data_IF_340115167955
#
_entry.id   IF_340115167955
#
_cell.length_a   1.000
_cell.length_b   1.000
_cell.length_c   1.000
_cell.angle_alpha   90.00
_cell.angle_beta   90.00
_cell.angle_gamma   90.00
#
_symmetry.space_group_name_H-M   'P 1'
#
loop_
_entity.id
_entity.type
_entity.pdbx_description
1 polymer ?
#
# COMPACT_ATOMS: atom_id res chain seq x y z
N UNK A 1 1.31 36.40 14.22
CA UNK A 1 1.26 35.06 14.83
C UNK A 1 3.10 34.53 13.24
N UNK A 2 4.51 34.55 14.28
CA UNK A 2 5.03 34.18 13.70
C UNK A 2 5.46 32.44 13.34
N UNK A 3 6.04 32.61 12.23
CA UNK A 3 6.31 31.82 11.58
C UNK A 3 7.38 30.34 12.68
N UNK A 4 8.06 30.78 13.63
CA UNK A 4 8.46 29.41 14.37
C UNK A 4 7.15 28.67 15.46
N UNK A 5 5.95 29.38 16.09
CA UNK A 5 5.36 28.60 16.54
C UNK A 5 4.32 27.79 15.35
N UNK A 6 4.22 28.19 13.98
CA UNK A 6 3.72 26.99 13.00
C UNK A 6 4.58 25.84 12.88
N UNK A 7 5.40 25.46 13.12
CA UNK A 7 6.48 25.15 12.95
C UNK A 7 6.83 23.79 14.29
N UNK A 8 6.44 24.18 15.30
CA UNK A 8 6.50 23.58 16.06
C UNK A 8 5.16 23.21 16.41
N UNK A 9 4.24 23.54 16.00
CA UNK A 9 2.61 22.86 15.56
C UNK A 9 2.84 21.70 15.28
N UNK A 10 3.49 21.98 13.64
CA UNK A 10 3.22 20.84 13.28
C UNK A 10 4.21 19.64 13.67
N UNK A 11 5.61 20.00 14.48
CA UNK A 11 6.64 18.99 15.17
C UNK A 11 5.53 18.45 15.79
N UNK A 12 4.83 19.19 17.26
CA UNK A 12 3.70 18.45 17.48
C UNK A 12 2.97 17.29 17.02
N UNK A 13 2.34 17.94 16.25
CA UNK A 13 1.60 17.08 15.36
C UNK A 13 1.20 16.10 14.88
N UNK A 14 2.70 16.19 14.48
CA UNK A 14 3.42 14.91 13.52
C UNK A 14 3.82 13.70 14.84
N UNK A 15 4.30 14.36 16.60
CA UNK A 15 4.88 13.31 17.18
C UNK A 15 3.69 12.87 17.78
N UNK A 16 2.42 13.63 17.71
CA UNK A 16 1.64 12.68 18.37
C UNK A 16 0.55 12.10 17.33
N UNK A 17 0.89 12.12 15.74
CA UNK A 17 0.56 11.36 15.09
C UNK A 17 0.98 9.78 15.02
N UNK A 18 2.44 10.04 15.28
CA UNK A 18 3.78 8.57 15.43
C UNK A 18 3.13 8.08 16.55
N UNK A 19 2.68 9.06 17.63
CA UNK A 19 3.02 8.20 19.05
C UNK A 19 1.75 7.63 18.66
N UNK A 20 0.46 7.84 18.38
CA UNK A 20 -1.14 7.16 18.35
C UNK A 20 -0.54 5.67 17.07
N UNK A 21 0.10 5.98 15.97
CA UNK A 21 0.30 5.19 15.34
C UNK A 21 0.98 3.72 16.48
N UNK A 22 1.63 4.18 17.03
CA UNK A 22 2.34 2.95 17.56
C UNK A 22 1.99 2.21 18.28
N UNK A 23 1.05 2.68 19.30
CA UNK A 23 0.36 2.75 20.14
C UNK A 23 -0.88 1.19 19.58
N UNK A 24 -1.40 2.02 18.43
CA UNK A 24 -2.27 1.23 17.90
C UNK A 24 -2.11 -0.18 17.38
N UNK A 25 -0.46 0.05 16.79
CA UNK A 25 -0.12 -1.45 16.29
C UNK A 25 0.46 -2.16 17.76
N UNK A 26 1.06 -1.61 18.93
CA UNK A 26 1.31 -1.96 20.52
C UNK A 26 -0.22 -2.74 20.76
N UNK A 27 -0.86 -1.96 20.76
CA UNK A 27 -2.48 -2.65 20.93
C UNK A 27 -3.11 -3.85 20.31
N UNK A 28 -2.80 -3.47 19.24
CA UNK A 28 -3.01 -5.10 18.03
C UNK A 28 -2.30 -6.38 18.49
N UNK A 29 -1.03 -6.18 18.23
CA UNK A 29 -0.02 -7.05 17.90
C UNK A 29 0.91 -7.28 19.19
N UNK A 30 1.24 -6.17 20.23
CA UNK A 30 2.13 -6.71 20.78
C UNK A 30 1.73 -7.57 22.23
N UNK A 31 2.91 -8.26 22.39
CA UNK A 31 2.78 -9.99 23.17
C UNK A 31 2.20 -10.63 22.31
N UNK A 32 1.74 -10.24 21.05
CA UNK A 32 0.82 -11.83 20.24
C UNK A 32 1.94 -12.41 20.07
N UNK A 33 1.17 -13.47 19.20
CA UNK A 33 2.45 -14.74 18.19
C UNK A 33 1.87 -14.13 16.34
N UNK A 34 0.36 -13.14 16.67
CA UNK A 34 0.67 -13.05 15.39
C UNK A 34 1.82 -11.93 14.19
N UNK A 35 1.38 -12.21 13.34
CA UNK A 35 2.55 -11.26 12.09
C UNK A 35 1.44 -10.45 11.89
N UNK A 36 2.48 -9.13 12.02
CA UNK A 36 1.70 -7.74 11.27
C UNK A 36 2.18 -7.84 9.94
N UNK A 37 1.40 -7.71 8.99
CA UNK A 37 1.54 -7.77 7.38
C UNK A 37 1.16 -5.93 6.89
N UNK A 38 1.38 -5.92 5.47
CA UNK A 38 1.10 -4.46 4.98
C UNK A 38 -0.27 -4.87 4.59
N UNK A 39 -1.38 -5.46 4.78
CA UNK A 39 -3.11 -5.99 5.04
C UNK A 39 -3.55 -5.27 5.72
N UNK A 40 -2.70 -5.06 7.16
CA UNK A 40 -3.54 -4.27 8.01
C UNK A 40 -3.66 -3.05 8.23
N UNK A 41 -4.55 -1.72 8.39
CA UNK A 41 -4.43 -0.44 8.22
C UNK A 41 -3.62 -0.20 9.29
N UNK A 42 -3.26 -0.53 10.45
CA UNK A 42 -2.82 0.07 11.73
C UNK A 42 -1.03 0.13 11.34
N UNK A 43 -0.33 -1.04 10.27
CA UNK A 43 0.65 -1.50 9.99
C UNK A 43 1.13 -0.27 8.76
N UNK A 44 -0.01 -0.05 8.19
CA UNK A 44 0.15 0.83 6.86
C UNK A 44 0.44 2.22 7.47
N UNK A 45 -0.85 2.89 8.24
CA UNK A 45 -0.54 3.95 9.23
C UNK A 45 1.10 4.01 9.42
N UNK A 46 1.43 3.13 10.74
CA UNK A 46 2.35 3.19 11.40
C UNK A 46 3.79 3.73 10.55
N UNK A 47 3.65 2.95 9.19
CA UNK A 47 4.89 3.35 7.82
C UNK A 47 4.94 4.81 7.79
N UNK A 48 3.44 5.08 7.33
CA UNK A 48 3.43 6.33 6.68
C UNK A 48 3.33 7.63 7.58
N UNK A 49 3.17 6.94 8.99
CA UNK A 49 3.42 8.26 9.86
C UNK A 49 5.06 8.53 10.10
N UNK A 50 5.87 7.43 10.35
CA UNK A 50 7.32 7.42 10.02
C UNK A 50 8.03 8.05 9.42
N UNK A 51 7.12 7.73 7.55
CA UNK A 51 7.60 8.48 6.69
C UNK A 51 7.81 10.02 6.41
N UNK A 52 6.26 10.42 6.94
CA UNK A 52 6.00 11.87 7.37
C UNK A 52 6.87 12.31 8.20
N UNK A 53 7.32 11.52 9.53
CA UNK A 53 8.65 12.15 10.33
C UNK A 53 9.50 12.67 9.94
N UNK A 54 10.17 11.82 9.09
CA UNK A 54 11.74 11.80 7.97
C UNK A 54 10.89 12.17 7.03
N UNK A 55 10.38 12.77 6.59
CA UNK A 55 9.99 13.57 5.45
C UNK A 55 10.16 15.16 5.09
N UNK A 56 9.17 15.01 6.58
CA UNK A 56 9.20 16.73 7.65
C UNK A 56 10.72 17.12 7.93
N UNK A 57 10.81 18.57 6.29
CA UNK A 57 11.84 19.64 7.14
C UNK A 57 13.20 19.04 6.15
N UNK A 58 12.82 17.89 5.24
CA UNK A 58 14.32 17.36 4.50
C UNK A 58 14.24 18.83 3.56
N UNK A 59 16.13 19.09 3.39
CA UNK A 59 16.42 20.22 2.69
C UNK A 59 15.86 19.77 1.37
N UNK A 60 15.59 20.59 0.41
CA UNK A 60 15.22 20.86 -1.62
C UNK A 60 16.89 21.01 -1.56
N UNK A 61 17.83 19.61 -2.02
CA UNK A 61 19.16 20.02 -2.57
C UNK A 61 19.21 21.21 -3.02
N UNK A 62 20.27 21.96 -2.75
CA UNK A 62 20.43 23.43 -3.09
C UNK A 62 21.46 22.72 -4.25
N UNK A 63 22.09 22.15 -4.28
CA UNK A 63 23.20 21.99 -4.70
C UNK A 63 23.36 20.95 -5.79
N UNK A 64 23.24 21.83 -6.90
CA UNK A 64 23.92 21.50 -8.55
C UNK A 64 23.24 22.28 -9.41
N UNK A 65 22.39 23.23 -8.86
CA UNK A 65 21.43 23.85 -10.16
C UNK A 65 22.54 26.23 -10.34
N UNK A 66 23.43 25.58 -9.51
CA UNK A 66 23.68 26.99 -9.23
C UNK A 66 25.25 27.25 -10.70
N UNK A 67 25.43 25.49 -10.81
CA UNK A 67 26.23 26.07 -12.39
C UNK A 67 25.74 25.75 -13.75
N UNK A 68 24.26 24.97 -13.31
CA UNK A 68 23.83 24.93 -14.54
C UNK A 68 22.94 26.28 -15.12
N UNK A 69 22.51 27.12 -14.26
CA UNK A 69 21.51 28.04 -14.91
C UNK A 69 22.20 29.44 -15.70
N UNK A 70 23.73 29.45 -15.35
CA UNK A 70 24.73 30.49 -16.19
C UNK A 70 25.11 29.83 -17.54
N UNK A 71 25.08 28.82 -17.66
CA UNK A 71 24.95 28.02 -19.22
C UNK A 71 23.83 27.49 -20.08
N UNK A 72 22.51 27.71 -19.06
CA UNK A 72 21.28 27.41 -19.71
C UNK A 72 20.55 28.45 -20.40
N UNK A 73 21.01 29.60 -20.02
CA UNK A 73 20.27 30.69 -20.31
C UNK A 73 20.39 31.06 -22.04
N UNK A 74 21.24 30.45 -22.74
CA UNK A 74 21.08 30.21 -23.94
C UNK A 74 20.26 28.82 -24.68
N UNK A 75 19.69 28.43 -24.44
CA UNK A 75 19.53 26.97 -24.94
C UNK A 75 17.40 26.88 -24.97
N UNK A 76 16.70 27.88 -23.82
CA UNK A 76 15.32 27.41 -23.78
C UNK A 76 14.62 26.43 -23.38
N UNK A 77 15.75 25.54 -22.94
CA UNK A 77 15.25 23.57 -22.92
C UNK A 77 15.60 23.92 -20.72
N UNK A 78 14.38 24.50 -20.21
CA UNK A 78 13.72 24.20 -18.89
C UNK A 78 13.92 22.39 -18.54
N UNK A 79 14.80 21.56 -18.32
CA UNK A 79 14.78 20.66 -17.87
C UNK A 79 14.23 20.38 -16.16
N UNK A 80 13.13 20.51 -15.34
CA UNK A 80 12.97 20.43 -13.89
C UNK A 80 13.21 18.86 -13.60
N UNK A 81 14.58 18.99 -13.37
CA UNK A 81 15.14 17.33 -12.41
C UNK A 81 15.06 18.22 -10.96
N UNK A 82 13.94 18.86 -10.49
CA UNK A 82 13.98 19.08 -9.05
C UNK A 82 13.33 17.86 -8.67
N UNK A 83 14.06 16.86 -8.31
CA UNK A 83 13.71 15.53 -7.73
C UNK A 83 13.72 15.76 -6.19
N UNK A 84 12.06 15.42 -5.80
CA UNK A 84 11.59 15.73 -4.52
C UNK A 84 12.68 15.58 -3.33
N UNK A 85 13.56 15.68 -2.20
CA UNK A 85 14.11 15.58 -1.77
C UNK A 85 13.75 14.43 -0.78
N UNK A 86 13.96 13.50 -0.84
CA UNK A 86 13.60 11.99 -0.13
C UNK A 86 14.46 11.28 0.88
N UNK A 87 14.14 11.27 2.16
CA UNK A 87 14.99 10.43 3.38
C UNK A 87 15.74 9.42 3.27
N UNK A 88 15.52 9.07 1.88
CA UNK A 88 16.17 7.84 1.59
C UNK A 88 17.93 8.42 1.36
N UNK A 89 18.10 9.50 0.66
CA UNK A 89 19.16 10.11 0.60
C UNK A 89 20.21 10.19 1.89
N UNK A 90 19.30 10.69 3.02
CA UNK A 90 20.60 10.37 4.48
C UNK A 90 20.20 9.19 4.62
N UNK A 91 18.82 8.29 4.81
CA UNK A 91 19.27 6.78 4.71
C UNK A 91 20.53 6.16 4.53
N UNK A 92 20.95 6.00 3.36
CA UNK A 92 21.86 5.43 2.16
C UNK A 92 23.34 6.12 3.12
N UNK A 93 23.86 6.60 3.80
CA UNK A 93 24.46 7.48 4.02
C UNK A 93 25.10 6.69 5.40
N UNK A 94 24.05 5.82 6.02
CA UNK A 94 24.46 5.34 7.41
C UNK A 94 24.61 3.40 7.03
N UNK A 95 24.22 3.24 6.14
CA UNK A 95 23.51 1.46 5.37
C UNK A 95 24.92 1.40 5.01
N UNK A 96 25.67 0.08 5.28
CA UNK A 96 26.84 -0.68 4.49
C UNK A 96 26.56 -1.03 3.18
N UNK A 97 27.66 -1.37 2.67
CA UNK A 97 27.60 -2.01 1.15
C UNK A 97 26.56 -2.85 0.92
N UNK A 98 26.91 -3.83 1.49
CA UNK A 98 25.86 -5.27 1.21
C UNK A 98 24.52 -4.56 1.62
N UNK A 99 23.87 -3.54 2.50
CA UNK A 99 22.43 -3.26 2.63
C UNK A 99 22.11 -2.58 1.80
N UNK A 100 23.14 -1.63 1.54
CA UNK A 100 22.55 -0.62 -0.21
C UNK A 100 22.78 -0.85 -1.19
N UNK A 101 23.50 -2.61 -1.17
CA UNK A 101 23.06 -3.37 -2.97
C UNK A 101 21.94 -4.02 -2.67
N UNK A 102 21.39 -4.49 -1.49
CA UNK A 102 20.01 -5.61 -1.31
C UNK A 102 18.92 -4.28 -1.57
N UNK A 103 19.08 -2.87 -1.58
CA UNK A 103 17.96 -2.12 -1.72
C UNK A 103 18.10 -2.22 -3.27
N UNK A 104 18.88 -1.69 -3.86
CA UNK A 104 19.18 -1.88 -5.46
C UNK A 104 19.17 -2.65 -6.23
N UNK A 105 18.87 -3.84 -5.73
CA UNK A 105 18.54 -5.13 -6.18
C UNK A 105 17.36 -5.18 -6.16
N UNK A 106 16.26 -5.16 -5.35
CA UNK A 106 14.83 -4.50 -5.61
C UNK A 106 14.21 -4.64 -6.99
N UNK A 107 13.83 -5.80 -7.16
CA UNK A 107 12.92 -5.88 -9.29
C UNK A 107 12.14 -4.81 -9.01
N UNK A 108 10.90 -4.94 -8.06
CA UNK A 108 9.56 -3.47 -8.27
C UNK A 108 10.33 -2.02 -7.59
N UNK A 109 10.63 -1.90 -7.01
CA UNK A 109 11.69 -0.79 -6.57
C UNK A 109 12.62 -0.07 -7.67
N UNK A 110 11.95 1.04 -8.30
CA UNK A 110 12.76 1.50 -9.28
C UNK A 110 13.44 3.19 -8.62
N UNK A 111 12.52 3.81 -7.95
CA UNK A 111 13.01 4.94 -7.11
C UNK A 111 13.22 4.90 -5.77
N UNK A 112 14.21 6.92 -5.76
CA UNK A 112 14.67 7.26 -4.44
C UNK A 112 13.59 6.50 -3.07
N UNK A 113 12.09 7.30 -3.58
CA UNK A 113 10.68 7.21 -2.52
C UNK A 113 11.17 6.13 -2.19
N UNK A 114 11.03 5.12 -3.23
CA UNK A 114 10.54 3.73 -2.98
C UNK A 114 11.65 2.67 -2.05
N UNK A 115 12.51 3.12 -2.26
CA UNK A 115 14.22 2.69 -1.61
C UNK A 115 13.99 3.50 0.14
N UNK A 116 13.79 4.23 0.01
CA UNK A 116 13.60 4.85 1.35
C UNK A 116 11.88 3.96 2.03
N UNK A 117 10.76 3.75 0.98
CA UNK A 117 10.02 3.19 1.74
C UNK A 117 10.61 1.64 2.03
N UNK A 118 11.05 1.00 1.37
CA UNK A 118 11.11 -0.40 1.60
C UNK A 118 12.14 -0.47 2.18
N UNK A 119 13.48 0.40 2.66
CA UNK A 119 14.51 0.41 3.76
C UNK A 119 13.45 0.26 4.80
N UNK A 120 12.70 1.46 5.24
CA UNK A 120 11.77 1.36 6.41
C UNK A 120 10.72 0.21 7.01
N UNK A 121 10.14 -0.39 5.86
CA UNK A 121 9.72 -1.87 5.88
C UNK A 121 10.57 -2.51 6.50
N UNK A 122 11.53 -2.75 6.16
CA UNK A 122 12.67 -3.61 6.11
C UNK A 122 13.42 -3.07 7.40
N UNK A 123 13.58 -2.43 8.14
CA UNK A 123 13.70 -2.31 9.33
C UNK A 123 12.73 -2.42 10.62
N UNK A 124 11.74 -2.57 10.19
CA UNK A 124 10.46 -3.05 10.80
C UNK A 124 10.87 -4.61 10.98
N UNK A 125 10.83 -5.06 10.14
CA UNK A 125 10.77 -6.44 9.74
C UNK A 125 11.82 -7.36 10.52
N UNK A 126 13.19 -6.18 10.55
CA UNK A 126 14.50 -6.74 11.20
C UNK A 126 14.54 -6.68 12.77
N UNK A 127 13.47 -5.98 12.89
CA UNK A 127 13.64 -5.47 14.65
C UNK A 127 14.91 -3.92 14.48
N UNK A 128 15.31 -3.49 13.64
CA UNK A 128 16.62 -2.52 13.62
C UNK A 128 16.53 -1.54 13.44
N UNK A 129 14.87 -1.04 13.54
CA UNK A 129 14.67 0.36 13.06
C UNK A 129 15.16 1.54 14.30
N UNK A 130 15.19 0.98 15.36
CA UNK A 130 15.69 1.86 16.72
C UNK A 130 16.94 1.92 16.33
N UNK A 131 17.76 0.72 16.01
CA UNK A 131 19.16 0.77 16.09
C UNK A 131 19.90 2.26 14.65
N UNK A 132 19.11 1.55 13.92
CA UNK A 132 19.18 2.99 12.41
C UNK A 132 19.18 4.61 12.81
N UNK A 133 17.82 4.83 13.55
CA UNK A 133 17.29 6.09 14.23
C UNK A 133 18.59 6.74 15.01
N UNK A 134 18.95 5.76 16.29
CA UNK A 134 20.30 6.13 17.14
C UNK A 134 21.07 6.98 15.88
N UNK A 135 21.65 5.94 14.57
CA UNK A 135 22.60 5.88 13.94
C UNK A 135 22.20 7.31 12.99
N UNK A 136 21.31 7.64 13.19
CA UNK A 136 21.00 9.01 12.01
C UNK A 136 21.09 9.97 12.87
N UNK A 137 20.43 9.81 14.27
CA UNK A 137 20.70 11.35 15.10
C UNK A 137 22.11 11.65 15.65
N UNK A 138 22.87 10.74 15.42
CA UNK A 138 24.43 10.43 16.09
C UNK A 138 24.89 12.08 15.62
N UNK A 139 24.88 11.88 14.39
CA UNK A 139 26.01 12.98 14.08
C UNK A 139 24.88 14.42 13.22
N UNK A 140 24.52 14.96 14.22
CA UNK A 140 24.11 16.40 13.75
C UNK A 140 24.41 17.26 13.23
N UNK A 141 25.61 17.13 12.53
CA UNK A 141 26.20 18.47 11.50
C UNK A 141 26.06 17.79 9.97
N UNK A 142 26.35 16.29 10.02
CA UNK A 142 25.83 15.48 8.53
C UNK A 142 24.30 15.82 8.89
N UNK A 143 23.07 15.76 9.41
CA UNK A 143 21.85 15.67 9.93
C UNK A 143 21.72 17.51 9.01
N UNK A 144 21.95 17.93 9.75
CA UNK A 144 21.74 19.77 9.48
C UNK A 144 22.63 19.95 7.67
N UNK A 145 22.79 18.81 6.75
CA UNK A 145 22.75 19.12 5.55
C UNK A 145 22.19 18.64 4.59
N UNK A 146 21.19 17.46 4.97
CA UNK A 146 20.21 16.96 4.87
C UNK A 146 18.80 17.61 5.45
N UNK A 147 18.38 17.96 6.22
CA UNK A 147 17.16 18.86 7.24
C UNK A 147 17.82 20.19 7.47
N UNK A 148 16.36 21.23 7.41
CA UNK A 148 16.33 22.19 7.76
C UNK A 148 15.95 22.69 9.20
N UNK A 149 16.50 23.72 10.03
CA UNK A 149 16.92 23.80 11.35
C UNK A 149 15.04 23.54 11.88
N UNK A 150 13.86 24.09 11.38
CA UNK A 150 12.90 23.59 11.57
C UNK A 150 12.20 22.42 11.53
N UNK A 151 12.78 21.15 10.56
CA UNK A 151 12.29 20.07 10.69
C UNK A 151 12.26 19.36 11.91
N UNK A 152 12.01 18.19 11.80
CA UNK A 152 11.34 17.19 13.06
C UNK A 152 12.32 16.00 13.21
N UNK A 153 13.62 16.36 12.51
CA UNK A 153 14.61 15.42 12.84
C UNK A 153 15.84 16.51 14.01
N UNK A 154 16.01 18.27 13.18
CA UNK A 154 16.67 19.08 14.02
C UNK A 154 16.27 19.27 15.28
N UNK A 155 15.00 18.87 16.03
CA UNK A 155 14.53 18.54 17.48
C UNK A 155 15.14 17.92 18.07
N UNK A 156 16.11 17.79 18.79
CA UNK A 156 16.86 17.17 20.08
C UNK A 156 15.59 16.70 21.17
N UNK A 157 14.77 17.24 21.52
CA UNK A 157 13.64 16.68 22.54
C UNK A 157 12.32 15.93 21.55
N UNK A 158 12.29 16.05 20.87
CA UNK A 158 11.25 15.67 19.96
C UNK A 158 11.87 14.02 19.31
N UNK A 159 13.14 14.49 18.55
CA UNK A 159 13.50 13.27 17.85
C UNK A 159 14.24 12.50 18.69
N UNK A 160 14.67 12.70 20.29
CA UNK A 160 15.23 11.78 21.15
C UNK A 160 14.03 10.57 21.37
N UNK A 161 12.73 11.06 20.93
CA UNK A 161 11.82 9.63 21.33
C UNK A 161 11.37 8.62 19.91
N UNK A 162 11.84 9.23 19.09
CA UNK A 162 11.71 7.87 18.17
C UNK A 162 12.43 6.61 18.15
N UNK A 163 13.80 6.44 18.69
CA UNK A 163 14.25 5.33 18.72
C UNK A 163 13.95 4.79 20.08
N UNK A 164 12.86 4.91 21.20
CA UNK A 164 12.21 4.65 22.31
C UNK A 164 10.95 4.03 21.62
N UNK A 165 10.25 4.80 20.72
CA UNK A 165 8.72 4.45 19.83
C UNK A 165 9.59 2.86 19.18
N UNK A 166 10.34 3.43 18.59
CA UNK A 166 10.72 2.19 17.71
C UNK A 166 10.92 0.96 18.39
N UNK A 167 11.72 1.04 19.70
CA UNK A 167 11.96 -0.11 20.61
C UNK A 167 10.43 -0.73 20.84
N UNK A 168 9.53 0.04 21.32
CA UNK A 168 8.36 0.29 21.68
C UNK A 168 7.33 -1.17 20.58
N UNK A 169 8.24 -1.22 19.45
CA UNK A 169 7.58 -2.22 18.45
C UNK A 169 8.72 -3.34 18.47
N UNK A 170 9.60 -3.67 19.06
CA UNK A 170 10.15 -4.64 18.96
C UNK A 170 9.30 -6.07 19.36
N UNK A 171 7.95 -5.78 20.24
CA UNK A 171 7.29 -7.02 20.68
C UNK A 171 6.57 -7.49 19.57
N UNK A 172 6.47 -6.69 18.44
CA UNK A 172 5.71 -6.91 17.14
C UNK A 172 6.29 -7.70 15.97
N UNK A 173 6.30 -8.79 15.47
CA UNK A 173 6.62 -9.56 14.51
C UNK A 173 6.04 -9.20 13.36
N UNK A 174 6.65 -8.26 12.11
CA UNK A 174 6.75 -7.84 11.42
C UNK A 174 6.95 -8.64 10.45
N UNK A 175 5.97 -8.17 9.05
CA UNK A 175 5.95 -9.36 7.99
C UNK A 175 5.85 -8.36 6.92
N UNK A 176 6.26 -7.37 6.69
CA UNK A 176 5.72 -6.19 5.72
C UNK A 176 6.15 -6.16 4.50
N UNK A 177 5.79 -5.95 2.70
CA UNK A 177 6.27 -6.11 1.66
C UNK A 177 7.44 -5.57 1.28
N UNK A 178 8.50 -5.55 1.61
CA UNK A 178 9.67 -4.53 0.80
C UNK A 178 9.67 -4.49 -0.60
N UNK A 179 9.17 -4.94 -1.84
CA UNK A 179 9.44 -5.40 -3.26
C UNK A 179 7.97 -5.19 -3.51
N UNK A 180 7.44 -4.00 -3.66
CA UNK A 180 6.00 -3.91 -4.21
C UNK A 180 6.32 -2.33 -4.74
N UNK A 181 5.52 -2.48 -6.27
CA UNK A 181 5.68 -1.64 -7.31
C UNK A 181 5.35 -0.23 -6.53
N UNK A 182 4.38 -0.25 -5.68
CA UNK A 182 3.50 1.19 -4.99
C UNK A 182 4.14 1.74 -4.00
N UNK A 183 5.60 1.60 -3.65
CA UNK A 183 6.49 2.15 -2.76
C UNK A 183 7.03 3.33 -3.60
N UNK A 184 7.01 2.87 -5.29
CA UNK A 184 8.47 4.16 -5.90
C UNK A 184 7.42 5.35 -5.47
N UNK A 185 6.36 5.90 -5.14
CA UNK A 185 5.63 7.26 -5.03
C UNK A 185 4.24 7.13 -5.86
N UNK A 186 3.66 8.08 -5.38
CA UNK A 186 2.16 8.12 -6.06
C UNK A 186 2.18 8.01 -7.23
N UNK A 187 1.70 6.68 -7.88
CA UNK A 187 1.29 6.26 -9.08
C UNK A 187 0.39 7.11 -9.34
N UNK A 188 0.61 8.73 -9.89
CA UNK A 188 -0.94 9.22 -10.17
C UNK A 188 -1.83 8.66 -10.95
N UNK A 189 -2.68 7.05 -10.14
CA UNK A 189 -3.66 6.95 -10.45
C UNK A 189 -4.30 8.41 -9.61
N UNK A 190 -4.35 9.21 -10.46
CA UNK A 190 -5.87 9.62 -10.41
C UNK A 190 -6.89 9.48 -11.08
N UNK A 191 -7.48 8.51 -10.53
CA UNK A 191 -9.16 8.01 -11.24
C UNK A 191 -9.59 9.55 -11.65
N UNK A 192 -9.51 8.93 -13.19
CA UNK A 192 -9.47 10.30 -13.86
C UNK A 192 -11.10 10.08 -13.78
N UNK A 193 -11.81 11.47 -13.97
CA UNK A 193 -13.58 11.45 -13.70
C UNK A 193 -14.00 10.20 -14.35
N UNK A 194 -12.89 9.48 -15.31
CA UNK A 194 -14.02 8.83 -16.49
C UNK A 194 -13.57 7.14 -15.50
N UNK A 195 -12.28 7.04 -14.57
CA UNK A 195 -12.87 5.73 -14.15
C UNK A 195 -13.88 6.13 -12.62
N UNK A 196 -14.29 6.74 -12.37
CA UNK A 196 -15.58 6.82 -10.97
C UNK A 196 -16.75 6.71 -11.81
N UNK A 197 -16.99 7.31 -13.74
CA UNK A 197 -18.02 7.06 -13.92
C UNK A 197 -18.13 5.78 -14.96
N UNK A 198 -16.95 5.13 -14.51
CA UNK A 198 -16.95 3.47 -15.61
C UNK A 198 -17.77 2.55 -13.90
N UNK A 199 -17.48 3.08 -12.59
CA UNK A 199 -17.58 1.98 -11.91
C UNK A 199 -19.52 2.61 -11.41
N UNK A 200 -19.73 3.52 -11.37
CA UNK A 200 -20.67 4.45 -11.16
C UNK A 200 -22.12 3.90 -12.44
N UNK A 201 -21.42 3.58 -13.77
CA UNK A 201 -22.42 3.03 -14.89
C UNK A 201 -22.87 1.50 -14.95
N UNK A 202 -21.68 0.85 -14.12
CA UNK A 202 -21.61 -0.98 -14.26
C UNK A 202 -22.81 -1.24 -13.46
N UNK A 203 -22.90 -0.28 -11.76
CA UNK A 203 -24.09 -0.79 -10.83
C UNK A 203 -25.85 -0.32 -11.65
N UNK A 204 -26.13 0.74 -12.59
CA UNK A 204 -26.99 0.71 -13.16
C UNK A 204 -27.53 -0.18 -14.52
N UNK A 205 -26.72 -0.86 -15.05
CA UNK A 205 -26.55 -1.54 -16.00
C UNK A 205 -27.10 -3.09 -15.74
N UNK A 206 -26.78 -3.26 -14.28
CA UNK A 206 -27.35 -4.53 -13.93
C UNK A 206 -28.23 -4.40 -13.48
N UNK A 207 -28.61 -3.67 -12.76
CA UNK A 207 -29.99 -3.71 -12.22
C UNK A 207 -31.38 -3.11 -13.73
N UNK A 208 -30.69 -2.87 -14.44
CA UNK A 208 -31.82 -2.01 -15.59
C UNK A 208 -32.19 -3.62 -16.14
N UNK A 209 -30.86 -4.65 -16.20
CA UNK A 209 -31.24 -5.62 -17.29
C UNK A 209 -31.86 -6.74 -15.94
N UNK A 210 -31.93 -6.88 -15.00
CA UNK A 210 -32.52 -8.05 -13.58
C UNK A 210 -34.21 -7.52 -14.38
N UNK A 211 -34.61 -6.17 -14.34
CA UNK A 211 -36.04 -5.77 -14.13
C UNK A 211 -36.88 -6.17 -15.77
N UNK A 212 -36.37 -6.80 -16.53
CA UNK A 212 -36.85 -7.32 -17.90
C UNK A 212 -36.64 -8.69 -18.04
N UNK A 213 -35.63 -9.84 -17.16
CA UNK A 213 -35.60 -11.29 -17.54
C UNK A 213 -36.49 -11.60 -16.65
N UNK A 214 -37.67 -11.07 -15.42
CA UNK A 214 -38.65 -11.57 -14.81
C UNK A 214 -39.76 -11.71 -15.47
N UNK A 215 -40.02 -10.94 -16.44
CA UNK A 215 -41.59 -11.43 -17.03
C UNK A 215 -41.40 -12.40 -18.38
N UNK A 216 -40.55 -11.89 -19.10
CA UNK A 216 -40.30 -13.49 -19.98
C UNK A 216 -39.81 -14.72 -20.11
N UNK A 217 -40.03 -15.43 -18.57
CA UNK A 217 -40.00 -16.31 -17.99
C UNK A 217 -41.79 -17.38 -17.87
N UNK A 218 -41.97 -16.34 -17.74
CA UNK A 218 -43.95 -17.35 -17.02
C UNK A 218 -44.26 -16.88 -18.78
N UNK A 219 -44.17 -16.48 -19.92
CA UNK A 219 -44.81 -16.72 -20.98
C UNK A 219 -44.08 -17.89 -21.82
N UNK A 220 -43.23 -18.27 -21.52
CA UNK A 220 -42.53 -19.51 -21.82
C UNK A 220 -43.09 -21.00 -21.33
N UNK A 221 -44.02 -20.81 -20.42
CA UNK A 221 -44.33 -22.12 -19.64
C UNK A 221 -45.70 -22.34 -19.78
N UNK A 222 -46.41 -21.63 -20.85
CA UNK A 222 -47.92 -21.83 -20.83
C UNK A 222 -48.47 -22.80 -21.85
N UNK A 223 -47.02 -22.71 -22.51
CA UNK A 223 -47.44 -24.11 -24.08
C UNK A 223 -46.77 -25.21 -24.39
N UNK A 224 -46.09 -25.28 -22.87
CA UNK A 224 -45.79 -26.87 -23.03
C UNK A 224 -46.52 -28.05 -22.05
N UNK A 225 -47.71 -27.74 -22.67
CA UNK A 225 -49.05 -28.58 -22.20
C UNK A 225 -49.19 -29.44 -23.34
N UNK A 226 -48.39 -30.22 -24.23
CA UNK A 226 -48.94 -32.01 -25.14
C UNK A 226 -47.52 -32.81 -25.26
N UNK A 227 -47.32 -33.37 -24.40
CA UNK A 227 -46.53 -34.25 -25.37
C UNK A 227 -47.58 -35.21 -25.63
N UNK A 228 -46.98 -36.13 -27.12
CA UNK A 228 -47.31 -37.58 -27.73
C UNK A 228 -46.61 -37.08 -29.17
N UNK A 229 -45.27 -37.40 -29.81
CA UNK A 229 -45.10 -37.58 -30.88
C UNK A 229 -45.92 -39.33 -31.49
N UNK A 230 -46.29 -39.04 -32.42
CA UNK A 230 -46.95 -40.56 -33.10
C UNK A 230 -45.52 -40.59 -33.97
N UNK A 231 -44.96 -41.96 -33.82
CA UNK A 231 -44.22 -43.07 -35.21
C UNK A 231 -45.24 -44.15 -35.57
N UNK A 232 -45.48 -43.84 -36.31
CA UNK A 232 -46.27 -45.63 -37.01
C UNK A 232 -44.65 -46.05 -37.46
N UNK A 233 -44.85 -47.47 -37.82
CA UNK A 233 -45.04 -48.82 -38.63
C UNK A 233 -44.55 -49.75 -38.30
N UNK A 234 -45.00 -51.16 -38.41
CA UNK A 234 -46.20 -51.57 -39.07
C UNK A 234 -45.97 -53.60 -38.00
N UNK A 235 -47.27 -54.00 -37.38
CA UNK A 235 -47.70 -55.05 -37.42
C UNK A 235 -46.86 -55.86 -37.08
N UNK A 236 -47.89 -56.92 -36.42
CA UNK A 236 -47.92 -58.66 -36.34
C UNK A 236 -47.37 -59.30 -35.01
N UNK A 237 -47.70 -59.98 -33.60
CA UNK A 237 -49.34 -59.99 -33.76
C UNK A 237 -48.95 -61.30 -32.12
N UNK A 238 -50.31 -60.55 -31.74
CA UNK A 238 -50.48 -62.24 -30.36
C UNK A 238 -50.24 -62.29 -28.79
N UNK A 239 -50.93 -61.24 -28.29
CA UNK A 239 -50.99 -61.28 -26.53
C UNK A 239 -51.24 -62.97 -26.37
N UNK A 240 -51.16 -62.99 -24.74
CA UNK A 240 -51.84 -62.10 -23.49
C UNK A 240 -50.74 -63.33 -22.36
N UNK A 241 -50.46 -62.08 -21.27
CA UNK A 241 -50.58 -62.34 -19.84
C UNK A 241 -50.37 -63.91 -19.21
N UNK A 242 -50.37 -64.23 -17.76
CA UNK A 242 -49.66 -63.52 -17.01
C UNK A 242 -48.82 -64.38 -15.51
N UNK A 243 -48.24 -63.67 -14.55
CA UNK A 243 -48.15 -64.31 -12.96
C UNK A 243 -46.85 -64.17 -12.38
N UNK A 244 -47.18 -63.76 -11.55
CA UNK A 244 -46.35 -63.66 -10.07
C UNK A 244 -45.35 -64.47 -9.72
N UNK A 245 -44.37 -64.10 -9.49
CA UNK A 245 -44.06 -63.92 -7.93
C UNK A 245 -42.35 -63.98 -7.85
N UNK A 246 -42.43 -63.22 -6.33
CA UNK A 246 -41.40 -63.06 -4.99
C UNK A 246 -39.95 -64.15 -5.28
N UNK A 247 -38.90 -63.39 -4.80
CA UNK A 247 -37.81 -63.88 -3.95
C UNK A 247 -36.51 -63.57 -4.01
N UNK A 248 -36.03 -62.90 -3.48
CA UNK A 248 -34.49 -63.18 -2.46
C UNK A 248 -33.61 -64.04 -3.08
N UNK A 249 -32.21 -63.23 -2.86
CA UNK A 249 -31.32 -63.71 -2.95
C UNK A 249 -30.57 -65.29 -2.50
N UNK A 250 -29.25 -65.03 -3.39
CA UNK A 250 -27.89 -65.85 -2.65
C UNK A 250 -27.11 -64.91 -3.20
#
# INVERSE_FOLDING_TARGET
ISGSQTNDTKRQFLLERLLDAVKQCQIRFGGRKEIASDSDSRVTCLCAQFEAVFQHGLRRSRGLALTAAAIKQAAGFSSKTETEPVFWYYVKEVLNRHELQRFYSLKAITTDIGRGRAWLRCALNEHSLERYVHMLLADKNRLSVFYEDWSFMMDEERSSMIPTMAAGLNSILFAINIDNKDLNGQSKCTPTVSDLLKESTQNVTSLLKESTQGVSSLLREITASSAVSILIKPDQDSDPLPVLSRNVNA
#
